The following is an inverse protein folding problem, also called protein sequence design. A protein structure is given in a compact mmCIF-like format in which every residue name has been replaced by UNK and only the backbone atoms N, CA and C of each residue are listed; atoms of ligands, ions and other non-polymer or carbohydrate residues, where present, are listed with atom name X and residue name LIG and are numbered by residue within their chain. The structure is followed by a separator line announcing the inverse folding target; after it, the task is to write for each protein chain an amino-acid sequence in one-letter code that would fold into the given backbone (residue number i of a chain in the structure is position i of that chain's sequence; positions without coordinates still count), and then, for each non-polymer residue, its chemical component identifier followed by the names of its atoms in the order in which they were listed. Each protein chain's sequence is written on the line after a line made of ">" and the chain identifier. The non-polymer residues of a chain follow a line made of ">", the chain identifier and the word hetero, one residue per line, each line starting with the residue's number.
data_IF_342392543699
#
_entry.id   IF_342392543699
#
_cell.length_a   1.000
_cell.length_b   1.000
_cell.length_c   1.000
_cell.angle_alpha   90.00
_cell.angle_beta   90.00
_cell.angle_gamma   90.00
#
_symmetry.space_group_name_H-M   'P 1'
#
loop_
_entity.id
_entity.type
_entity.pdbx_description
1 polymer ?
#
# COMPACT_ATOMS: atom_id res chain seq x y z
N UNK A 1 -20.23 -13.58 -22.57
CA UNK A 1 -19.67 -13.68 -20.80
C UNK A 1 -18.11 -13.24 -20.07
N UNK A 2 -18.75 -12.77 -18.54
CA UNK A 2 -17.93 -11.55 -18.31
C UNK A 2 -16.29 -12.35 -18.44
N UNK A 3 -15.28 -12.03 -18.40
CA UNK A 3 -14.20 -12.60 -17.97
C UNK A 3 -14.10 -12.79 -16.03
N UNK A 4 -13.40 -13.98 -16.11
CA UNK A 4 -13.32 -14.05 -14.32
C UNK A 4 -12.05 -13.92 -14.04
N UNK A 5 -11.27 -13.56 -12.46
CA UNK A 5 -10.54 -13.58 -11.84
C UNK A 5 -9.47 -14.25 -12.27
N UNK A 6 -10.01 -15.45 -12.03
CA UNK A 6 -9.14 -16.60 -12.50
C UNK A 6 -8.64 -16.95 -14.00
N UNK A 7 -9.27 -16.59 -14.69
CA UNK A 7 -8.85 -16.78 -16.34
C UNK A 7 -8.10 -15.20 -16.16
N UNK A 8 -7.62 -14.40 -15.93
CA UNK A 8 -6.93 -13.14 -15.95
C UNK A 8 -5.69 -13.64 -15.01
N UNK A 9 -5.62 -14.19 -14.17
CA UNK A 9 -4.53 -14.79 -13.44
C UNK A 9 -3.55 -15.73 -13.92
N UNK A 10 -4.81 -16.69 -14.70
CA UNK A 10 -4.19 -18.35 -15.37
C UNK A 10 -3.49 -17.37 -16.55
N UNK A 11 -4.13 -16.44 -17.20
CA UNK A 11 -3.33 -15.59 -18.31
C UNK A 11 -1.99 -14.88 -18.11
N UNK A 12 -2.06 -13.91 -16.69
CA UNK A 12 -0.71 -13.63 -16.83
C UNK A 12 0.26 -14.25 -15.91
N UNK A 13 0.13 -14.89 -15.34
CA UNK A 13 0.89 -16.54 -14.43
C UNK A 13 2.04 -16.85 -15.83
N UNK A 14 1.45 -17.14 -16.61
CA UNK A 14 2.87 -17.23 -17.80
C UNK A 14 3.34 -16.07 -18.28
N UNK A 15 2.89 -15.04 -18.31
CA UNK A 15 3.43 -14.07 -19.18
C UNK A 15 4.08 -12.48 -18.62
N UNK A 16 3.73 -12.70 -16.80
CA UNK A 16 4.33 -11.19 -16.64
C UNK A 16 4.76 -11.78 -14.68
N UNK A 17 5.79 -10.99 -14.47
CA UNK A 17 6.28 -11.02 -13.20
C UNK A 17 6.44 -9.31 -12.87
N UNK A 18 7.20 -9.66 -11.57
CA UNK A 18 7.04 -8.25 -10.74
C UNK A 18 5.79 -7.36 -10.24
N UNK A 19 4.91 -7.75 -10.23
CA UNK A 19 3.86 -7.53 -9.02
C UNK A 19 3.71 -8.02 -7.87
N UNK A 20 2.97 -7.23 -6.88
CA UNK A 20 3.18 -7.27 -5.17
C UNK A 20 2.26 -8.42 -4.88
N UNK A 21 1.90 -9.63 -5.67
CA UNK A 21 1.93 -10.38 -5.22
C UNK A 21 2.29 -11.93 -5.56
N UNK A 22 2.06 -13.09 -5.09
CA UNK A 22 2.45 -14.60 -5.57
C UNK A 22 1.21 -14.54 -6.54
N UNK A 23 0.98 -15.36 -7.51
CA UNK A 23 0.03 -15.44 -8.62
C UNK A 23 -1.23 -16.47 -7.79
N UNK A 24 -0.69 -17.79 -7.24
CA UNK A 24 -1.58 -18.19 -6.58
C UNK A 24 -2.50 -17.65 -5.82
N UNK A 25 -2.10 -16.61 -5.02
CA UNK A 25 -3.00 -15.56 -4.13
C UNK A 25 -3.33 -14.41 -5.67
N UNK A 26 -3.20 -14.32 -6.42
CA UNK A 26 -3.37 -12.83 -7.46
C UNK A 26 -5.16 -12.98 -7.68
N UNK A 27 -5.72 -13.75 -7.45
CA UNK A 27 -7.38 -13.69 -7.71
C UNK A 27 -8.33 -13.17 -6.63
N UNK A 28 -7.34 -12.84 -5.64
CA UNK A 28 -8.14 -12.47 -4.64
C UNK A 28 -7.02 -11.38 -3.89
N UNK A 29 -5.95 -10.55 -3.99
CA UNK A 29 -5.21 -9.66 -4.10
C UNK A 29 -5.05 -8.49 -4.94
N UNK A 30 -5.25 -7.48 -4.69
CA UNK A 30 -4.49 -6.42 -5.51
C UNK A 30 -3.32 -6.56 -6.07
N UNK A 31 -2.84 -6.32 -7.21
CA UNK A 31 -1.67 -6.30 -7.79
C UNK A 31 -0.66 -5.75 -7.81
N UNK A 32 -1.08 -4.61 -7.27
CA UNK A 32 -0.18 -3.13 -6.63
C UNK A 32 0.20 -3.22 -5.13
N UNK A 33 -1.07 -3.10 -4.36
CA UNK A 33 -1.24 -2.95 -2.95
C UNK A 33 -0.64 -4.69 -2.03
N UNK A 34 -0.78 -5.83 -2.34
CA UNK A 34 -0.40 -6.89 -2.37
C UNK A 34 -2.00 -6.79 -0.39
N UNK A 35 -2.59 -6.08 -0.85
CA UNK A 35 -3.91 -6.21 0.15
C UNK A 35 -4.99 -7.34 -0.26
N UNK A 36 -5.82 -8.27 0.14
CA UNK A 36 -7.02 -8.77 0.15
C UNK A 36 -7.99 -7.70 0.02
N UNK A 37 -8.95 -7.48 -1.02
CA UNK A 37 -10.13 -6.61 -1.36
C UNK A 37 -10.62 -7.26 -2.35
N UNK A 38 -11.79 -6.74 -2.41
CA UNK A 38 -12.55 -6.81 -3.49
C UNK A 38 -11.80 -6.30 -5.07
N UNK A 39 -11.51 -6.71 -6.10
CA UNK A 39 -11.12 -6.70 -6.96
C UNK A 39 -11.62 -6.09 -8.18
N UNK A 40 -11.48 -4.80 -8.81
CA UNK A 40 -11.86 -4.61 -10.10
C UNK A 40 -10.66 -5.25 -11.16
N UNK A 41 -11.65 -5.63 -12.19
CA UNK A 41 -11.01 -5.82 -13.86
C UNK A 41 -10.38 -4.01 -14.31
N UNK A 42 -9.18 -3.64 -14.18
CA UNK A 42 -8.95 -2.83 -14.41
C UNK A 42 -8.32 -2.74 -16.07
N UNK A 43 -8.57 -2.05 -16.71
CA UNK A 43 -8.33 -2.06 -18.21
C UNK A 43 -6.63 -1.65 -18.42
N UNK A 44 -5.92 -2.27 -18.93
CA UNK A 44 -4.56 -1.73 -19.25
C UNK A 44 -4.07 -0.44 -20.40
N UNK A 45 -4.88 -0.58 -21.58
CA UNK A 45 -5.61 0.25 -22.20
C UNK A 45 -6.97 -0.01 -21.70
N UNK A 46 -7.72 1.38 -21.28
CA UNK A 46 -8.69 1.56 -21.59
C UNK A 46 -9.51 1.62 -23.16
N UNK A 47 -10.92 1.70 -23.09
CA UNK A 47 -11.67 1.47 -24.46
C UNK A 47 -11.85 2.29 -24.95
N UNK A 48 -11.66 3.53 -24.74
CA UNK A 48 -11.61 4.84 -25.25
C UNK A 48 -10.57 5.26 -25.96
N UNK A 49 -9.37 4.77 -25.61
CA UNK A 49 -8.21 4.71 -26.07
C UNK A 49 -7.74 3.07 -27.15
N UNK A 50 -9.14 2.61 -27.44
CA UNK A 50 -8.64 1.34 -28.59
C UNK A 50 -8.69 -0.01 -27.44
N UNK A 51 -8.67 -0.25 -26.24
CA UNK A 51 -8.22 -1.37 -25.30
C UNK A 51 -9.50 -2.15 -25.84
N UNK A 52 -9.42 -3.37 -25.08
CA UNK A 52 -10.41 -4.30 -25.20
C UNK A 52 -10.47 -4.93 -23.67
N UNK A 53 -11.58 -5.42 -23.50
CA UNK A 53 -12.15 -6.37 -21.81
C UNK A 53 -11.94 -7.72 -22.56
N UNK A 54 -10.92 -8.55 -22.98
CA UNK A 54 -10.33 -9.53 -23.03
C UNK A 54 -8.58 -9.49 -22.00
N UNK A 55 -8.80 -10.90 -21.65
CA UNK A 55 -7.94 -11.47 -20.32
C UNK A 55 -6.65 -10.63 -20.84
N UNK A 56 -6.00 -10.28 -21.75
CA UNK A 56 -4.37 -10.12 -22.43
C UNK A 56 -4.66 -8.26 -21.73
N UNK A 57 -5.82 -7.73 -21.83
CA UNK A 57 -5.60 -6.32 -21.39
C UNK A 57 -6.28 -6.08 -20.16
N UNK A 58 -6.44 -6.91 -19.46
CA UNK A 58 -7.30 -6.75 -17.95
C UNK A 58 -6.14 -7.13 -16.68
N UNK A 59 -6.20 -6.06 -15.83
CA UNK A 59 -5.14 -6.49 -14.21
C UNK A 59 -6.17 -6.50 -13.42
N UNK A 60 -5.92 -6.77 -11.97
CA UNK A 60 -6.66 -7.12 -11.21
C UNK A 60 -6.24 -5.77 -9.65
N UNK A 61 -6.81 -4.98 -9.10
CA UNK A 61 -7.08 -4.08 -8.21
C UNK A 61 -8.05 -3.37 -7.50
N UNK A 62 -7.69 -3.12 -6.26
CA UNK A 62 -9.13 -2.04 -5.67
C UNK A 62 -9.22 -1.20 -6.27
N UNK A 63 -10.46 -0.75 -5.64
CA UNK A 63 -10.66 0.36 -6.29
C UNK A 63 -9.86 1.68 -6.09
N UNK A 64 -9.07 1.64 -4.71
CA UNK A 64 -7.92 2.91 -4.57
C UNK A 64 -6.94 2.78 -5.73
N UNK A 65 -5.99 1.30 -5.93
CA UNK A 65 -5.31 1.27 -6.81
C UNK A 65 -5.75 1.38 -8.20
N UNK A 66 -6.87 1.37 -8.61
CA UNK A 66 -7.91 0.97 -9.86
C UNK A 66 -7.75 2.44 -10.00
N UNK A 67 -8.06 3.84 -9.37
CA UNK A 67 -8.27 5.31 -9.24
C UNK A 67 -6.57 6.05 -9.13
N UNK A 68 -5.84 5.20 -8.90
CA UNK A 68 -4.29 5.85 -8.93
C UNK A 68 -3.44 5.23 -10.24
N UNK A 69 -4.27 4.43 -10.69
CA UNK A 69 -3.46 3.41 -11.88
C UNK A 69 -3.30 4.83 -13.41
N UNK A 70 -2.00 4.66 -13.64
CA UNK A 70 -1.66 5.38 -15.07
C UNK A 70 -3.14 4.91 -15.99
N UNK A 71 -3.69 5.63 -16.59
CA UNK A 71 -4.30 6.16 -17.96
C UNK A 71 -3.74 5.94 -19.27
N UNK A 72 -2.95 4.79 -20.04
CA UNK A 72 -2.74 5.70 -21.28
C UNK A 72 -3.24 4.67 -22.46
N UNK A 73 -2.31 5.05 -23.40
CA UNK A 73 -2.66 4.24 -24.75
C UNK A 73 -1.19 3.19 -24.68
N UNK A 74 -0.07 3.21 -23.99
CA UNK A 74 1.05 2.47 -24.00
C UNK A 74 0.91 1.19 -22.75
N UNK A 75 0.65 0.34 -22.98
CA UNK A 75 0.28 -0.24 -21.96
C UNK A 75 1.38 -0.60 -20.99
N UNK A 76 2.97 -0.54 -22.07
CA UNK A 76 4.00 -0.63 -20.54
C UNK A 76 4.08 0.14 -19.36
N UNK A 77 3.35 1.54 -19.21
CA UNK A 77 3.33 2.24 -18.36
C UNK A 77 2.45 1.90 -16.90
N UNK A 78 1.60 0.94 -17.56
CA UNK A 78 0.87 0.19 -16.47
C UNK A 78 1.47 -0.62 -15.39
N UNK A 79 2.17 -1.47 -16.82
CA UNK A 79 2.94 -2.79 -16.09
C UNK A 79 4.09 -2.10 -15.39
N UNK A 80 4.58 -0.80 -15.73
CA UNK A 80 6.11 -0.21 -14.98
C UNK A 80 5.78 0.44 -13.28
N UNK A 81 4.66 0.72 -14.16
CA UNK A 81 3.77 1.40 -12.54
C UNK A 81 3.39 0.41 -11.41
N UNK A 82 3.09 -0.71 -11.88
CA UNK A 82 2.88 -1.81 -11.43
C UNK A 82 4.11 -2.48 -10.14
N UNK A 83 5.56 -2.39 -11.46
CA UNK A 83 6.50 -3.12 -11.00
C UNK A 83 7.26 -1.93 -9.61
N UNK A 84 7.07 -0.51 -10.44
CA UNK A 84 8.01 0.11 -9.25
C UNK A 84 6.75 1.01 -8.08
N UNK A 85 5.91 0.08 -8.23
CA UNK A 85 5.10 0.40 -6.46
C UNK A 85 4.59 -0.52 -5.55
N UNK A 86 5.07 -1.91 -6.71
CA UNK A 86 4.90 -3.34 -5.53
C UNK A 86 6.07 -3.32 -4.20
N UNK A 87 5.19 -3.68 -3.25
CA UNK A 87 5.84 -4.26 -2.25
C UNK A 87 6.59 -5.84 -2.20
N UNK A 88 7.81 -6.04 -1.44
CA UNK A 88 8.42 -7.07 -1.49
C UNK A 88 7.09 -7.54 -0.36
N UNK A 89 6.63 -7.14 0.92
CA UNK A 89 5.86 -7.94 2.09
C UNK A 89 4.17 -7.40 1.94
N UNK A 90 3.42 -8.68 1.65
CA UNK A 90 1.83 -8.69 1.32
C UNK A 90 1.57 -7.57 2.92
N UNK A 91 0.81 -6.89 2.94
CA UNK A 91 -0.30 -5.93 3.70
C UNK A 91 0.30 -4.90 4.38
N UNK A 92 1.34 -4.80 3.94
CA UNK A 92 2.68 -3.25 4.24
C UNK A 92 2.62 -1.80 3.30
N UNK A 93 1.58 -2.00 2.32
CA UNK A 93 1.75 -1.26 1.36
C UNK A 93 1.69 0.34 1.69
N UNK A 94 0.43 0.58 1.97
CA UNK A 94 -0.19 1.86 3.03
C UNK A 94 0.56 1.85 3.87
N UNK A 95 1.11 1.09 4.89
CA UNK A 95 1.97 1.84 5.83
C UNK A 95 3.07 2.51 5.25
N UNK A 96 4.01 1.81 4.13
CA UNK A 96 5.01 2.25 3.90
C UNK A 96 4.88 3.59 2.89
N UNK A 97 3.91 3.71 2.69
CA UNK A 97 3.22 5.08 1.97
C UNK A 97 3.33 6.06 3.28
N UNK A 98 2.60 5.58 4.27
CA UNK A 98 2.50 6.74 5.45
C UNK A 98 3.56 6.82 6.17
N UNK A 99 4.84 6.14 6.07
CA UNK A 99 6.18 6.76 6.48
C UNK A 99 6.98 7.49 5.48
N UNK A 100 6.74 7.51 3.92
CA UNK A 100 6.80 8.50 3.36
C UNK A 100 6.31 9.99 3.17
N UNK A 101 4.78 9.72 3.52
CA UNK A 101 3.86 10.90 3.97
C UNK A 101 4.57 11.08 5.10
N UNK A 102 5.01 11.03 6.44
CA UNK A 102 5.33 11.22 7.30
C UNK A 102 6.50 12.34 7.38
N UNK A 103 7.68 12.13 6.32
CA UNK A 103 8.81 13.10 6.11
C UNK A 103 8.34 14.15 5.32
N UNK A 104 7.35 13.97 4.48
CA UNK A 104 7.04 15.31 3.87
C UNK A 104 6.27 16.01 4.90
N UNK A 105 5.18 15.93 5.60
CA UNK A 105 4.28 16.53 6.92
C UNK A 105 5.24 16.75 7.64
N UNK A 106 6.46 15.83 8.81
CA UNK A 106 6.57 16.41 9.63
C UNK A 106 8.45 16.97 9.31
N UNK A 107 9.17 16.91 7.82
CA UNK A 107 10.29 17.19 7.87
C UNK A 107 11.48 16.35 8.46
N UNK A 108 11.22 15.35 8.70
CA UNK A 108 12.20 14.10 9.55
C UNK A 108 12.18 12.69 9.34
N UNK A 109 12.77 11.86 9.48
CA UNK A 109 12.51 10.77 9.32
C UNK A 109 11.50 9.94 10.72
N UNK A 110 10.47 9.03 10.33
CA UNK A 110 9.89 8.64 11.60
C UNK A 110 10.62 7.81 12.48
N UNK A 111 10.71 7.71 14.21
CA UNK A 111 11.06 7.43 15.20
C UNK A 111 12.93 7.42 14.91
N UNK A 112 13.26 8.76 14.28
CA UNK A 112 14.68 8.77 13.94
C UNK A 112 15.40 9.50 15.68
N UNK A 113 14.76 9.91 16.46
CA UNK A 113 15.11 10.46 17.81
C UNK A 113 15.13 9.22 18.47
N UNK A 114 14.97 8.27 18.23
CA UNK A 114 15.16 6.99 19.35
C UNK A 114 16.63 5.75 19.09
N UNK A 115 16.97 6.17 17.60
CA UNK A 115 17.89 5.65 16.90
C UNK A 115 19.54 6.06 17.65
N UNK A 116 19.83 7.12 18.35
CA UNK A 116 20.80 7.12 19.35
C UNK A 116 20.46 6.92 20.84
N UNK A 117 19.22 7.31 20.92
CA UNK A 117 18.95 7.12 22.35
C UNK A 117 19.15 5.46 23.54
N UNK A 118 19.89 6.21 24.40
CA UNK A 118 20.06 5.23 25.53
C UNK A 118 18.62 4.30 26.02
N UNK A 119 17.92 3.40 25.13
CA UNK A 119 16.86 3.17 25.22
C UNK A 119 17.17 1.37 24.81
N UNK A 120 16.08 0.70 25.25
CA UNK A 120 16.16 -0.91 24.93
C UNK A 120 14.86 -0.73 23.64
N UNK A 121 16.33 -1.23 22.79
CA UNK A 121 15.10 -1.23 21.36
C UNK A 121 13.96 -2.37 21.21
N UNK A 122 14.13 -3.44 21.78
CA UNK A 122 13.50 -4.93 22.42
C UNK A 122 12.55 -4.40 22.94
N UNK A 123 12.09 -3.43 23.76
CA UNK A 123 11.17 -3.02 24.69
C UNK A 123 10.54 -1.88 23.95
N UNK A 124 11.24 -0.83 22.77
CA UNK A 124 10.94 0.32 22.60
C UNK A 124 9.96 -0.57 21.46
N UNK A 125 10.12 -1.77 20.51
CA UNK A 125 9.31 -2.45 19.67
C UNK A 125 8.21 -2.77 20.30
N UNK A 126 7.84 -3.40 21.30
CA UNK A 126 7.24 -4.02 22.06
C UNK A 126 6.11 -2.68 22.04
N UNK A 127 6.54 -1.85 22.66
CA UNK A 127 6.22 -0.78 23.40
C UNK A 127 5.16 0.03 22.25
N UNK A 128 5.69 0.19 20.77
CA UNK A 128 5.71 0.71 19.49
C UNK A 128 4.31 0.09 18.96
N UNK A 129 4.12 -1.43 18.77
CA UNK A 129 3.24 -2.47 18.80
C UNK A 129 1.41 -2.30 19.73
N UNK A 130 2.24 -2.33 21.00
CA UNK A 130 1.30 -1.78 21.66
C UNK A 130 0.41 -0.39 21.67
N UNK A 131 0.89 0.83 21.68
CA UNK A 131 0.73 1.68 21.20
C UNK A 131 -0.39 2.06 19.42
N UNK A 132 -0.12 1.44 18.63
CA UNK A 132 -0.18 1.67 17.50
C UNK A 132 -1.75 0.75 17.26
N UNK A 133 -1.90 -0.46 17.96
CA UNK A 133 -3.65 -0.74 18.16
C UNK A 133 -4.36 0.28 18.60
N UNK A 134 -4.21 0.67 19.64
CA UNK A 134 -4.70 2.16 20.73
C UNK A 134 -4.78 3.68 19.61
N UNK A 135 -3.56 3.55 18.86
CA UNK A 135 -3.61 4.80 18.12
C UNK A 135 -4.30 4.62 16.68
N UNK A 136 -4.46 3.67 16.12
CA UNK A 136 -5.30 2.75 14.79
C UNK A 136 -6.74 3.44 14.89
N UNK A 137 -7.49 2.57 16.44
CA UNK A 137 -8.66 2.33 17.09
C UNK A 137 -9.36 4.28 16.78
N UNK A 138 -8.32 5.15 16.55
CA UNK A 138 -8.85 6.80 16.48
C UNK A 138 -8.98 7.27 15.22
N UNK A 139 -8.94 6.34 13.94
CA UNK A 139 -8.96 6.98 12.64
C UNK A 139 -10.12 6.57 12.31
N UNK A 140 -10.39 7.12 11.34
CA UNK A 140 -11.09 6.03 10.20
C UNK A 140 -10.78 6.30 8.67
N UNK A 141 -11.14 5.14 8.28
CA UNK A 141 -11.42 5.23 6.71
C UNK A 141 -12.10 6.12 6.03
N UNK A 142 -11.66 6.55 4.92
CA UNK A 142 -12.07 7.86 3.98
C UNK A 142 -13.16 6.77 3.06
N UNK A 143 -14.52 7.32 3.03
CA UNK A 143 -14.99 6.63 2.01
C UNK A 143 -14.58 6.13 0.51
N UNK A 144 -14.85 5.11 0.31
CA UNK A 144 -14.25 4.69 -1.23
C UNK A 144 -12.64 4.32 -1.17
N UNK A 145 -12.23 4.53 -0.13
CA UNK A 145 -10.49 4.37 0.43
C UNK A 145 -10.12 2.61 0.50
N UNK A 146 -11.23 2.50 1.26
CA UNK A 146 -10.87 0.68 1.56
C UNK A 146 -9.96 0.82 3.12
N UNK A 147 -9.28 1.30 2.82
CA UNK A 147 -8.00 1.33 3.80
C UNK A 147 -7.39 3.19 4.31
N UNK A 148 -6.78 3.53 5.31
CA UNK A 148 -6.19 4.66 5.65
C UNK A 148 -5.58 4.81 4.61
N UNK A 149 -5.71 6.38 3.95
CA UNK A 149 -4.59 7.13 3.40
C UNK A 149 -3.03 7.20 4.10
N UNK A 150 -2.23 7.52 3.43
CA UNK A 150 -0.75 7.94 3.72
C UNK A 150 -0.59 9.17 5.35
N UNK A 151 -1.51 9.89 5.12
CA UNK A 151 -1.54 11.04 5.76
C UNK A 151 -2.32 10.84 6.84
N UNK A 152 -3.33 10.34 7.31
CA UNK A 152 -3.80 9.67 8.07
C UNK A 152 -2.54 8.57 9.19
N UNK A 153 -2.00 7.90 7.89
CA UNK A 153 -1.29 7.02 8.58
C UNK A 153 0.18 7.73 9.16
N UNK A 154 0.56 8.60 8.50
CA UNK A 154 1.56 9.67 9.34
C UNK A 154 1.55 10.62 10.66
N UNK A 155 0.46 10.84 10.98
CA UNK A 155 -0.60 10.98 11.88
C UNK A 155 -0.67 10.17 13.39
N UNK A 156 -1.50 8.91 12.67
CA UNK A 156 -0.95 8.02 13.97
C UNK A 156 0.43 7.63 14.07
N UNK A 157 1.37 7.61 13.68
CA UNK A 157 3.20 7.63 13.32
C UNK A 157 3.50 8.34 14.64
N UNK A 158 3.08 9.56 14.40
CA UNK A 158 3.64 10.98 15.14
C UNK A 158 3.23 10.87 16.49
N UNK A 159 1.64 10.32 16.80
CA UNK A 159 1.20 10.05 17.73
C UNK A 159 2.20 9.08 18.61
N UNK A 160 2.04 7.87 18.09
CA UNK A 160 2.80 6.76 18.58
C UNK A 160 4.66 7.57 19.14
N UNK A 161 4.95 8.32 18.18
CA UNK A 161 6.42 8.86 18.23
C UNK A 161 6.54 9.61 20.24
N UNK A 162 5.81 10.35 19.84
CA UNK A 162 5.26 11.46 21.18
C UNK A 162 5.18 10.91 22.21
N UNK A 163 4.39 9.70 22.28
CA UNK A 163 3.87 9.10 23.50
C UNK A 163 5.12 8.25 23.85
N UNK A 164 5.90 7.45 23.15
CA UNK A 164 7.60 7.03 22.98
C UNK A 164 8.56 7.92 24.17
N UNK A 165 8.30 9.11 23.61
CA UNK A 165 8.79 10.02 23.80
C UNK A 165 9.13 10.44 25.19
N UNK A 166 7.88 11.11 25.09
CA UNK A 166 6.98 11.02 26.54
C UNK A 166 7.32 9.83 27.65
N UNK A 167 7.24 8.61 27.20
CA UNK A 167 7.46 7.81 28.23
C UNK A 167 9.20 7.69 28.51
N UNK A 168 9.85 7.97 27.67
CA UNK A 168 11.62 7.89 27.69
C UNK A 168 12.38 8.98 27.56
N UNK A 169 11.42 9.95 28.27
CA UNK A 169 12.01 11.70 28.67
C UNK A 169 12.68 12.11 27.41
N UNK A 170 12.39 11.91 26.03
CA UNK A 170 12.67 12.06 24.93
C UNK A 170 12.22 13.79 24.17
N UNK A 171 13.04 14.62 23.78
CA UNK A 171 12.36 15.88 23.06
C UNK A 171 12.58 15.71 21.79
N UNK A 172 11.31 15.52 21.30
CA UNK A 172 10.79 15.51 19.77
C UNK A 172 11.32 16.53 19.19
N UNK A 173 12.34 16.32 18.06
CA UNK A 173 12.67 17.66 16.83
C UNK A 173 11.40 18.67 16.62
#
# INVERSE_FOLDING_TARGET
>A
MSVSNRQIVDHWAQHASGVAVDWDQAHERCWRCGYRAELEKCPIVPESLGGTDTVDNLVLLCGRCGREAPVHQDPGYLWRWLRATSVSSHDTYWTLRGWEEFEVIFGRKPLECFKEAEVDHRSLNAECRALAADEFAKTVIHFGEGRLNPSTIACVIAEIEKKLADRHGITLP
#
